data_IF_260287923289
#
_entry.id   IF_260287923289
#
_cell.length_a   1.000
_cell.length_b   1.000
_cell.length_c   1.000
_cell.angle_alpha   90.00
_cell.angle_beta   90.00
_cell.angle_gamma   90.00
#
_symmetry.space_group_name_H-M   'P 1'
#
loop_
_entity.id
_entity.type
_entity.pdbx_description
1 polymer ?
#
# COMPACT_ATOMS: atom_id res chain seq x y z
N UNK A 1 -41.85 -2.73 -47.87
CA UNK A 1 -42.04 -3.10 -46.35
C UNK A 1 -41.14 -3.72 -45.50
N UNK A 2 -41.17 -5.53 -46.32
CA UNK A 2 -40.46 -6.21 -45.21
C UNK A 2 -38.89 -5.90 -45.20
N UNK A 3 -38.35 -5.53 -46.37
CA UNK A 3 -37.14 -5.22 -46.33
C UNK A 3 -36.29 -4.17 -45.55
N UNK A 4 -37.62 -3.41 -45.27
CA UNK A 4 -36.99 -2.28 -44.24
C UNK A 4 -37.11 -2.37 -43.14
N UNK A 5 -38.25 -3.09 -42.42
CA UNK A 5 -38.28 -3.52 -41.25
C UNK A 5 -36.63 -4.74 -40.45
N UNK A 6 -36.72 -5.74 -41.42
CA UNK A 6 -35.18 -6.04 -41.58
C UNK A 6 -34.33 -5.30 -40.97
N UNK A 7 -33.87 -4.08 -41.73
CA UNK A 7 -32.99 -3.24 -41.89
C UNK A 7 -33.28 -2.15 -40.15
N UNK A 8 -34.43 -1.86 -39.80
CA UNK A 8 -34.43 -1.57 -38.65
C UNK A 8 -33.91 -2.56 -37.34
N UNK A 9 -34.31 -3.89 -37.25
CA UNK A 9 -33.90 -4.63 -36.53
C UNK A 9 -32.31 -5.27 -36.40
N UNK A 10 -31.80 -4.20 -37.18
CA UNK A 10 -30.19 -4.62 -36.69
C UNK A 10 -29.99 -3.55 -36.83
N UNK A 11 -30.35 -2.10 -36.90
CA UNK A 11 -29.62 -1.13 -35.79
C UNK A 11 -29.81 -1.06 -34.53
N UNK A 12 -31.24 -1.44 -34.25
CA UNK A 12 -31.50 -1.50 -32.57
C UNK A 12 -30.95 -2.14 -31.99
N UNK A 13 -30.56 -3.55 -32.42
CA UNK A 13 -29.95 -4.25 -31.87
C UNK A 13 -28.33 -4.37 -31.52
N UNK A 14 -27.64 -3.43 -32.91
CA UNK A 14 -26.48 -3.28 -32.65
C UNK A 14 -26.10 -1.58 -31.67
N UNK A 15 -27.20 -0.73 -31.51
CA UNK A 15 -27.53 0.28 -30.80
C UNK A 15 -27.57 0.54 -29.22
N UNK A 16 -28.26 -0.94 -28.97
CA UNK A 16 -28.53 -1.53 -27.48
C UNK A 16 -27.83 -2.25 -27.16
N UNK A 17 -26.35 -3.09 -28.05
CA UNK A 17 -25.19 -3.41 -27.38
C UNK A 17 -23.89 -2.76 -27.36
N UNK A 18 -24.52 -1.49 -27.55
CA UNK A 18 -23.19 -0.53 -27.52
C UNK A 18 -23.59 0.13 -26.58
N UNK A 19 -24.65 0.14 -26.10
CA UNK A 19 -25.05 1.05 -24.86
C UNK A 19 -25.08 0.04 -23.65
N UNK A 20 -25.01 -0.83 -24.16
CA UNK A 20 -25.27 -1.90 -22.51
C UNK A 20 -23.39 -2.16 -22.08
N UNK A 21 -22.64 -2.31 -23.11
CA UNK A 21 -21.37 -2.04 -23.55
C UNK A 21 -20.36 -0.82 -22.52
N UNK A 22 -20.99 0.18 -22.75
CA UNK A 22 -20.48 1.56 -22.75
C UNK A 22 -21.29 2.01 -20.87
N UNK A 23 -22.04 1.33 -20.79
CA UNK A 23 -22.94 1.27 -19.67
C UNK A 23 -22.39 0.75 -18.61
N UNK A 24 -21.66 -0.83 -18.72
CA UNK A 24 -20.83 -1.89 -18.24
C UNK A 24 -19.69 -1.25 -18.23
N UNK A 25 -18.72 -0.10 -18.94
CA UNK A 25 -17.46 0.14 -19.12
C UNK A 25 -17.62 1.26 -17.88
N UNK A 26 -18.81 2.10 -17.94
CA UNK A 26 -18.84 2.86 -17.19
C UNK A 26 -18.75 2.74 -15.66
N UNK A 27 -19.94 1.72 -15.11
CA UNK A 27 -20.23 0.84 -14.25
C UNK A 27 -18.84 0.16 -13.46
N UNK A 28 -17.99 -0.39 -14.64
CA UNK A 28 -16.72 -1.03 -14.37
C UNK A 28 -15.89 0.24 -14.14
N UNK A 29 -15.87 1.48 -13.89
CA UNK A 29 -14.84 2.10 -13.69
C UNK A 29 -14.28 1.57 -12.26
N UNK A 30 -13.53 0.32 -12.14
CA UNK A 30 -12.78 -0.51 -11.47
C UNK A 30 -12.58 1.07 -10.14
N UNK A 31 -13.17 1.12 -9.17
CA UNK A 31 -12.62 2.23 -8.03
C UNK A 31 -11.00 1.50 -7.72
N UNK A 32 -10.33 1.71 -8.53
CA UNK A 32 -8.70 1.57 -8.80
C UNK A 32 -8.61 2.07 -7.00
N UNK A 33 -8.73 1.15 -5.90
CA UNK A 33 -8.84 1.34 -4.67
C UNK A 33 -6.94 0.62 -4.72
N UNK A 34 -6.19 1.96 -4.17
CA UNK A 34 -4.73 1.86 -3.93
C UNK A 34 -4.32 1.29 -2.91
N UNK A 35 -3.97 0.15 -2.76
CA UNK A 35 -3.08 -0.44 -1.87
C UNK A 35 -2.36 0.11 -0.55
N UNK A 36 -2.58 0.80 0.66
CA UNK A 36 -1.72 1.36 1.57
C UNK A 36 -1.45 0.45 2.41
N UNK A 37 0.32 0.17 2.38
CA UNK A 37 1.20 -0.34 3.52
C UNK A 37 1.65 0.18 4.12
N UNK A 38 1.23 0.21 5.98
CA UNK A 38 1.90 0.97 6.86
C UNK A 38 2.69 -0.22 7.85
N UNK A 39 3.90 0.17 7.34
CA UNK A 39 5.15 -0.43 8.48
C UNK A 39 5.27 0.52 9.59
N UNK A 40 4.97 0.02 11.15
CA UNK A 40 4.72 0.38 12.08
C UNK A 40 6.06 -0.47 13.35
N UNK A 41 6.76 1.06 13.37
CA UNK A 41 7.65 0.81 14.44
C UNK A 41 7.85 0.52 16.09
N UNK A 42 6.30 0.62 16.63
CA UNK A 42 6.26 0.65 17.99
C UNK A 42 4.88 -0.40 18.45
N UNK A 43 4.80 -0.95 19.10
CA UNK A 43 3.82 -2.04 19.59
C UNK A 43 2.57 -1.15 20.60
N UNK A 44 1.78 -1.84 20.71
CA UNK A 44 0.98 -1.34 21.47
C UNK A 44 -0.20 0.24 21.05
N UNK A 45 0.05 0.49 19.55
CA UNK A 45 -0.44 1.63 18.91
C UNK A 45 -1.99 1.39 17.92
N UNK A 46 -2.16 2.29 17.94
CA UNK A 46 -3.60 2.37 17.69
C UNK A 46 -3.51 3.45 15.88
N UNK A 47 -3.24 3.05 15.16
CA UNK A 47 -3.24 3.65 13.56
C UNK A 47 -5.01 3.90 12.99
N UNK A 48 -4.21 5.15 12.85
CA UNK A 48 -5.63 5.59 12.11
C UNK A 48 -5.32 6.42 10.63
N UNK A 49 -6.21 5.77 9.47
CA UNK A 49 -5.88 6.81 8.46
C UNK A 49 -7.70 6.92 7.85
N UNK A 50 -7.40 8.52 8.15
CA UNK A 50 -9.38 8.83 8.08
C UNK A 50 -10.13 8.48 8.78
N UNK A 51 -11.10 7.86 8.16
CA UNK A 51 -12.11 7.14 9.52
C UNK A 51 -12.14 5.03 9.29
N UNK A 52 -10.86 4.91 9.10
CA UNK A 52 -9.99 3.69 9.31
C UNK A 52 -9.48 3.49 10.58
N UNK A 53 -9.20 2.68 11.47
CA UNK A 53 -8.95 2.70 12.39
C UNK A 53 -8.40 0.70 12.63
N UNK A 54 -7.02 0.86 13.27
CA UNK A 54 -6.38 -0.59 12.70
C UNK A 54 -5.14 -0.35 14.16
N UNK A 55 -5.43 -1.49 15.20
CA UNK A 55 -4.67 -1.51 16.47
C UNK A 55 -3.51 -2.76 16.20
N UNK A 56 -2.27 -2.25 16.33
CA UNK A 56 -1.07 -2.79 16.28
C UNK A 56 -0.60 -3.13 17.51
N UNK A 57 -0.75 -4.54 17.49
CA UNK A 57 0.10 -5.34 19.13
C UNK A 57 1.52 -5.73 19.11
N UNK A 58 1.43 -5.59 17.90
CA UNK A 58 3.00 -7.23 16.88
C UNK A 58 3.50 -6.17 15.73
N UNK A 59 4.19 -5.27 16.24
CA UNK A 59 4.47 -4.46 14.73
C UNK A 59 5.20 -5.21 14.08
N UNK A 60 6.59 -6.37 14.36
CA UNK A 60 7.19 -7.00 13.50
C UNK A 60 6.93 -8.30 12.85
N UNK A 61 5.21 -8.59 13.21
CA UNK A 61 4.44 -9.66 12.70
C UNK A 61 4.08 -9.38 11.34
N UNK A 62 3.33 -8.38 11.33
CA UNK A 62 2.40 -8.05 10.05
C UNK A 62 2.31 -6.65 9.98
N UNK A 63 2.45 -6.09 8.28
CA UNK A 63 2.22 -4.66 8.51
C UNK A 63 0.47 -4.33 8.30
N UNK A 64 0.19 -3.09 8.42
CA UNK A 64 -1.15 -2.63 8.34
C UNK A 64 -1.27 -2.46 6.79
N UNK A 65 -2.32 -3.48 5.60
CA UNK A 65 -3.02 -3.21 4.77
C UNK A 65 -4.40 -2.70 4.44
N UNK A 66 -4.15 -1.36 3.99
CA UNK A 66 -5.82 -0.93 3.58
C UNK A 66 -5.70 -0.36 2.30
N UNK A 67 -6.98 -0.87 1.83
CA UNK A 67 -7.21 -0.15 0.31
C UNK A 67 -8.16 0.97 0.25
N UNK A 68 -7.38 2.23 -0.02
CA UNK A 68 -8.03 3.40 -0.58
C UNK A 68 -8.13 3.83 -1.91
N UNK A 69 -9.46 4.86 -1.79
CA UNK A 69 -9.73 5.78 -2.99
C UNK A 69 -8.66 6.65 -3.17
N UNK A 70 -8.28 7.28 -4.31
CA UNK A 70 -7.46 7.74 -4.51
C UNK A 70 -7.46 9.33 -4.31
N UNK A 71 -6.79 10.31 -3.51
CA UNK A 71 -7.11 11.43 -3.24
C UNK A 71 -5.48 11.72 -2.13
N UNK A 72 -6.42 13.00 -0.97
CA UNK A 72 -5.46 13.15 -0.05
C UNK A 72 -5.95 12.28 1.41
N UNK A 73 -5.08 12.02 1.82
CA UNK A 73 -5.32 10.91 3.00
C UNK A 73 -4.47 11.84 4.55
N UNK A 74 -4.97 11.23 5.93
CA UNK A 74 -4.36 11.82 6.66
C UNK A 74 -4.03 10.28 7.82
N UNK A 75 -2.33 9.79 8.03
CA UNK A 75 -1.78 8.84 8.96
C UNK A 75 -1.79 9.54 10.29
N UNK A 76 -2.59 9.33 10.64
CA UNK A 76 -2.02 9.05 12.23
C UNK A 76 -1.40 8.08 13.38
N UNK A 77 -0.53 8.13 13.92
CA UNK A 77 -0.30 6.94 15.25
C UNK A 77 -0.69 7.44 16.47
N UNK A 78 -1.80 6.69 17.43
CA UNK A 78 -1.87 7.01 18.75
C UNK A 78 -1.25 6.05 19.85
N UNK A 79 -0.61 6.38 20.27
CA UNK A 79 -0.16 5.46 21.60
C UNK A 79 -0.90 5.95 23.30
N UNK A 80 -1.59 5.31 24.13
CA UNK A 80 -2.55 5.91 24.96
C UNK A 80 -3.36 6.93 24.93
N UNK A 81 -3.61 6.98 23.81
CA UNK A 81 -4.24 8.27 23.58
C UNK A 81 -3.35 9.61 23.34
N UNK A 82 -2.15 9.33 23.09
CA UNK A 82 -1.38 10.27 22.74
C UNK A 82 -0.87 10.30 21.31
N UNK A 83 -1.38 11.20 20.28
CA UNK A 83 -0.80 11.29 19.39
C UNK A 83 0.94 11.30 19.24
N UNK A 84 1.56 10.26 18.69
CA UNK A 84 3.32 9.83 18.23
C UNK A 84 3.50 10.17 17.15
N UNK A 85 2.73 10.21 16.01
CA UNK A 85 3.09 10.54 14.25
C UNK A 85 1.80 10.95 13.58
N UNK A 86 2.24 11.91 12.85
CA UNK A 86 1.24 12.66 12.34
C UNK A 86 1.74 12.82 10.53
N UNK A 87 0.98 12.07 9.40
CA UNK A 87 1.48 12.50 7.93
C UNK A 87 0.24 12.90 6.91
N UNK A 88 0.51 13.51 6.39
CA UNK A 88 -0.64 13.91 5.34
C UNK A 88 0.19 13.22 3.85
N UNK A 89 -0.49 12.30 3.14
CA UNK A 89 -0.71 11.84 2.13
C UNK A 89 -1.03 11.54 0.89
N UNK A 90 -0.99 11.70 -0.48
CA UNK A 90 -1.57 11.77 -1.61
C UNK A 90 -1.55 10.61 -2.12
N UNK A 91 -2.45 9.65 -2.58
CA UNK A 91 -2.63 8.48 -3.39
C UNK A 91 -3.04 8.96 -4.88
N UNK A 92 -2.33 8.23 -5.52
CA UNK A 92 -2.32 8.34 -7.60
C UNK A 92 -3.30 7.25 -7.85
N UNK A 93 -3.59 7.49 -8.94
CA UNK A 93 -4.90 6.22 -9.12
C UNK A 93 -3.98 5.09 -9.56
N UNK A 94 -4.46 3.73 -8.99
CA UNK A 94 -4.19 2.42 -9.25
C UNK A 94 -2.42 2.34 -8.50
N UNK A 95 -1.88 2.90 -7.79
CA UNK A 95 -0.73 3.25 -7.21
C UNK A 95 -0.71 2.95 -6.06
N UNK A 96 0.03 1.69 -5.13
CA UNK A 96 -0.27 1.36 -3.78
C UNK A 96 1.42 2.52 -3.45
N UNK A 97 1.03 2.96 -2.13
CA UNK A 97 1.82 3.03 -1.22
C UNK A 97 2.63 2.55 0.09
N UNK A 98 3.38 2.62 -0.03
CA UNK A 98 4.36 1.78 1.52
C UNK A 98 4.66 3.18 2.42
N UNK A 99 3.90 3.21 3.57
CA UNK A 99 4.48 4.08 4.63
C UNK A 99 5.09 3.43 6.10
N UNK A 100 5.61 4.26 6.53
CA UNK A 100 6.62 3.90 7.88
C UNK A 100 6.07 5.02 9.10
N UNK A 101 5.63 4.87 9.79
CA UNK A 101 5.01 5.16 11.23
C UNK A 101 6.14 4.79 12.31
N UNK A 102 6.92 6.01 12.61
CA UNK A 102 7.95 5.55 14.11
C UNK A 102 7.49 6.17 14.99
N UNK A 103 7.79 6.26 15.67
CA UNK A 103 8.06 7.64 17.11
C UNK A 103 9.01 8.25 16.90
N UNK A 104 8.63 9.74 16.53
CA UNK A 104 9.18 11.07 16.83
C UNK A 104 10.55 11.13 17.77
N UNK A 105 10.07 10.46 19.09
CA UNK A 105 11.43 10.08 19.86
C UNK A 105 12.17 9.84 19.59
N UNK A 106 12.70 8.62 18.95
CA UNK A 106 13.69 8.30 18.70
C UNK A 106 15.00 8.77 17.82
N UNK A 107 14.19 10.24 16.69
CA UNK A 107 15.03 10.93 16.44
C UNK A 107 15.34 12.23 16.94
N UNK A 108 14.74 12.41 18.56
CA UNK A 108 15.32 13.30 19.39
C UNK A 108 15.57 13.12 20.80
N UNK A 109 15.90 11.62 21.19
CA UNK A 109 16.55 11.28 22.40
C UNK A 109 17.50 10.22 22.04
N UNK A 110 18.88 11.26 21.59
CA UNK A 110 19.91 10.81 22.25
C UNK A 110 21.22 10.59 20.81
N UNK A 111 20.52 11.17 19.92
CA UNK A 111 22.05 10.94 18.93
C UNK A 111 22.67 12.73 19.35
N UNK A 112 23.94 12.41 20.67
CA UNK A 112 23.83 13.79 21.05
C UNK A 112 24.25 14.70 19.57
N UNK A 113 24.15 15.88 19.39
CA UNK A 113 24.70 16.92 18.49
C UNK A 113 25.97 16.47 18.68
N UNK A 114 26.24 15.67 17.58
CA UNK A 114 27.95 15.75 17.38
C UNK A 114 28.09 17.25 16.58
N UNK A 115 28.53 17.86 17.25
CA UNK A 115 29.01 18.94 17.17
C UNK A 115 30.27 18.92 15.76
N UNK A 116 30.11 19.24 14.85
CA UNK A 116 30.71 18.56 13.80
C UNK A 116 31.83 18.49 13.73
N UNK A 117 32.54 17.31 14.05
CA UNK A 117 34.07 17.04 14.04
C UNK A 117 34.84 17.63 12.76
N UNK A 118 35.97 18.03 13.08
CA UNK A 118 36.34 19.37 11.47
C UNK A 118 36.75 18.16 11.06
N UNK A 119 36.45 18.71 9.40
CA UNK A 119 36.14 18.33 8.49
C UNK A 119 37.07 17.36 7.68
N UNK A 120 36.59 16.10 7.67
CA UNK A 120 37.48 14.58 7.63
C UNK A 120 38.58 14.56 6.53
N UNK A 121 39.63 14.69 7.09
CA UNK A 121 40.47 14.50 6.03
C UNK A 121 40.37 13.69 4.82
N UNK A 122 40.72 13.05 3.68
CA UNK A 122 40.74 12.64 2.73
C UNK A 122 40.25 11.05 2.93
N UNK A 123 39.47 10.47 3.34
CA UNK A 123 39.06 9.11 3.47
C UNK A 123 39.77 8.37 1.72
N UNK A 124 40.64 7.59 2.16
CA UNK A 124 40.90 6.45 0.84
C UNK A 124 39.71 5.49 0.44
N UNK A 125 39.07 5.80 -0.92
CA UNK A 125 37.73 5.14 -1.24
C UNK A 125 38.24 3.81 -1.23
N UNK A 126 37.20 3.36 -0.58
CA UNK A 126 37.12 1.51 -0.24
C UNK A 126 36.46 1.55 -0.98
N UNK A 127 37.29 0.64 -2.06
CA UNK A 127 36.21 -0.31 -3.51
C UNK A 127 35.29 -1.07 -3.05
N UNK A 128 34.01 -1.01 -2.94
CA UNK A 128 33.33 -1.63 -2.64
C UNK A 128 32.96 -3.11 -3.84
N UNK A 129 33.64 -4.10 -3.22
CA UNK A 129 33.76 -5.02 -4.28
C UNK A 129 32.06 -5.71 -4.12
N UNK A 130 30.77 -5.77 -5.40
CA UNK A 130 30.16 -6.24 -5.06
C UNK A 130 30.03 -7.45 -5.86
N UNK A 131 29.55 -8.83 -4.72
CA UNK A 131 30.05 -10.43 -5.09
C UNK A 131 28.54 -10.39 -6.24
N UNK A 132 28.66 -11.05 -7.26
CA UNK A 132 27.78 -11.10 -8.42
C UNK A 132 26.67 -12.35 -7.61
N UNK A 133 25.66 -12.89 -7.76
CA UNK A 133 24.39 -13.90 -7.54
C UNK A 133 24.15 -13.97 -6.26
N UNK A 134 23.00 -13.48 -5.95
CA UNK A 134 22.11 -14.44 -4.88
C UNK A 134 20.72 -14.79 -5.54
N UNK A 135 20.19 -16.09 -6.39
CA UNK A 135 19.41 -16.25 -6.93
C UNK A 135 18.48 -16.53 -5.75
N UNK A 136 17.36 -15.88 -5.85
CA UNK A 136 16.00 -15.61 -5.44
C UNK A 136 15.08 -16.72 -6.07
N UNK A 137 15.14 -18.10 -5.87
CA UNK A 137 14.51 -18.97 -6.07
C UNK A 137 14.26 -19.85 -5.21
N UNK A 138 12.89 -20.15 -5.08
CA UNK A 138 12.51 -21.41 -4.24
C UNK A 138 12.42 -21.61 -2.88
N UNK A 139 11.33 -20.84 -2.31
CA UNK A 139 10.53 -21.86 -1.02
C UNK A 139 8.90 -22.01 -1.23
N UNK A 140 8.47 -22.47 -2.19
CA UNK A 140 6.98 -23.09 -2.36
C UNK A 140 7.32 -24.33 -2.29
N UNK A 141 6.78 -25.05 -0.64
CA UNK A 141 6.61 -26.37 -0.29
C UNK A 141 5.76 -27.03 0.94
N UNK A 142 5.00 -27.41 1.01
CA UNK A 142 4.42 -28.06 2.02
C UNK A 142 3.85 -27.64 3.02
N UNK A 143 2.82 -27.65 2.81
CA UNK A 143 2.05 -27.91 4.02
C UNK A 143 0.74 -29.19 4.50
N UNK A 144 1.46 -29.84 4.75
CA UNK A 144 0.78 -31.36 5.10
C UNK A 144 -0.65 -31.54 5.90
N UNK A 145 -1.57 -30.96 5.01
CA UNK A 145 -3.40 -31.75 5.76
C UNK A 145 -2.77 -32.83 6.63
N UNK A 146 -3.02 -32.85 7.48
CA UNK A 146 -3.25 -34.23 8.59
C UNK A 146 -4.84 -34.47 9.03
N UNK A 147 -5.91 -34.84 8.32
CA UNK A 147 -7.08 -35.37 8.61
C UNK A 147 -6.65 -36.24 9.82
N UNK A 148 -7.46 -35.69 10.92
CA UNK A 148 -7.59 -36.96 12.32
C UNK A 148 -9.08 -37.28 11.64
N UNK A 149 -9.46 -39.14 11.55
CA UNK A 149 -10.58 -39.27 11.62
C UNK A 149 -10.77 -39.65 13.27
N UNK A 150 -12.36 -39.53 13.84
CA UNK A 150 -12.75 -39.70 14.98
C UNK A 150 -14.36 -39.72 15.05
#
# INVERSE_FOLDING_TARGET
MIKLLIHVAKWTGAAALTVLLAWQASSGAVREESEVIVHVGVPDVEIRIDEFRFTVDRPWEHPVSCELPPGDHLLTMHQAGVELYREVFTLENGRGRVLTAWDEYGRLSGAPELSSPAAPEPVKELEIVVGPDVDCRTSAGEARKKIGAF
#
